data_IF_434101716240
#
_entry.id   IF_434101716240
#
_cell.length_a   1.000
_cell.length_b   1.000
_cell.length_c   1.000
_cell.angle_alpha   90.00
_cell.angle_beta   90.00
_cell.angle_gamma   90.00
#
_symmetry.space_group_name_H-M   'P 1'
#
loop_
_entity.id
_entity.type
_entity.pdbx_description
1 polymer ?
#
# COMPACT_ATOMS: atom_id res chain seq x y z
N UNK A 1 5.18 12.96 3.62
CA UNK A 1 6.52 13.26 4.84
C UNK A 1 5.47 12.39 5.74
N UNK A 2 4.55 13.12 6.28
CA UNK A 2 3.65 12.03 7.53
C UNK A 2 3.17 11.08 7.59
N UNK A 3 2.51 11.01 6.23
CA UNK A 3 2.73 9.29 6.06
C UNK A 3 3.37 8.21 5.90
N UNK A 4 4.72 8.75 5.12
CA UNK A 4 5.75 8.43 5.27
C UNK A 4 5.83 7.38 6.73
N UNK A 5 6.23 8.30 7.20
CA UNK A 5 6.75 8.22 9.18
C UNK A 5 6.10 7.34 9.27
N UNK A 6 4.88 7.29 9.54
CA UNK A 6 3.69 6.75 10.08
C UNK A 6 3.89 5.33 9.97
N UNK A 7 3.93 4.66 8.86
CA UNK A 7 3.75 3.77 7.86
C UNK A 7 5.19 2.88 8.39
N UNK A 8 6.13 3.96 7.85
CA UNK A 8 7.52 3.54 8.84
C UNK A 8 8.48 3.47 9.93
N UNK A 9 7.75 3.99 10.88
CA UNK A 9 7.97 3.63 12.05
C UNK A 9 6.86 2.07 13.02
N UNK A 10 5.80 2.17 12.52
CA UNK A 10 4.65 1.04 12.79
C UNK A 10 5.36 -0.46 12.13
N UNK A 11 6.28 -0.39 11.26
CA UNK A 11 6.84 -1.10 10.23
C UNK A 11 8.40 -1.49 11.35
N UNK A 12 9.09 -0.85 11.55
CA UNK A 12 10.16 -0.95 12.24
C UNK A 12 10.10 -1.59 13.70
N UNK A 13 9.20 -0.98 14.31
CA UNK A 13 8.36 -1.44 15.65
C UNK A 13 7.95 -2.70 15.78
N UNK A 14 6.95 -3.22 14.78
CA UNK A 14 6.53 -4.36 14.53
C UNK A 14 7.78 -5.53 14.41
N UNK A 15 8.64 -5.16 13.20
CA UNK A 15 9.91 -5.86 13.24
C UNK A 15 10.84 -6.24 14.63
N UNK A 16 10.87 -5.48 14.90
CA UNK A 16 11.48 -5.00 16.44
C UNK A 16 10.85 -5.78 17.26
N UNK A 17 9.24 -5.83 17.94
CA UNK A 17 8.46 -6.91 18.88
C UNK A 17 9.15 -8.16 18.14
N UNK A 18 9.21 -8.53 16.54
CA UNK A 18 9.08 -9.74 16.40
C UNK A 18 10.97 -10.17 15.83
N UNK A 19 11.31 -9.57 16.45
CA UNK A 19 12.82 -9.83 16.41
C UNK A 19 13.28 -10.28 14.71
N UNK A 20 12.86 -9.23 14.13
CA UNK A 20 13.16 -9.33 12.35
C UNK A 20 13.99 -8.21 12.06
N UNK A 21 15.75 -8.59 11.22
CA UNK A 21 16.16 -7.28 11.08
C UNK A 21 15.46 -6.43 10.01
N UNK A 22 15.58 -5.12 10.44
CA UNK A 22 15.20 -4.07 9.62
C UNK A 22 16.18 -3.40 8.90
N UNK A 23 15.91 -3.16 7.38
CA UNK A 23 16.97 -2.38 6.51
C UNK A 23 16.18 -0.95 6.65
N UNK A 24 16.28 0.27 6.80
CA UNK A 24 15.78 1.59 5.87
C UNK A 24 16.72 1.93 4.98
N UNK A 25 16.16 1.75 3.59
CA UNK A 25 16.44 2.29 2.48
C UNK A 25 15.76 3.57 2.28
N UNK A 26 16.18 4.51 2.56
CA UNK A 26 15.03 5.72 2.71
C UNK A 26 14.69 6.11 1.28
N UNK A 27 13.38 6.69 1.36
CA UNK A 27 12.80 7.14 -0.04
C UNK A 27 13.39 7.87 -0.54
N UNK A 28 14.05 7.62 -1.97
CA UNK A 28 14.44 9.08 -2.82
C UNK A 28 13.03 9.71 -3.39
N UNK A 29 12.72 10.63 -2.68
CA UNK A 29 11.48 11.68 -3.49
C UNK A 29 11.51 12.04 -4.90
N UNK A 30 12.72 12.45 -4.98
CA UNK A 30 13.11 13.22 -6.32
C UNK A 30 13.79 12.78 -7.32
N UNK A 31 14.49 11.95 -7.13
CA UNK A 31 14.16 10.64 -8.06
C UNK A 31 13.00 9.86 -8.44
N UNK A 32 11.81 9.51 -7.41
CA UNK A 32 11.14 8.82 -8.08
C UNK A 32 10.03 10.14 -8.81
N UNK A 33 9.91 11.46 -8.26
CA UNK A 33 9.51 12.49 -8.45
C UNK A 33 9.70 12.54 -10.54
N UNK A 34 11.01 12.59 -10.67
CA UNK A 34 12.14 12.75 -11.63
C UNK A 34 11.21 11.14 -13.00
N UNK A 35 11.27 10.18 -12.54
CA UNK A 35 10.74 8.77 -13.23
C UNK A 35 9.63 8.90 -13.24
N UNK A 36 8.09 9.45 -12.77
CA UNK A 36 7.39 9.63 -13.07
C UNK A 36 6.91 10.83 -13.85
N UNK A 37 7.35 11.80 -14.17
CA UNK A 37 7.02 12.66 -14.64
C UNK A 37 6.20 12.49 -15.90
N UNK A 38 5.12 13.22 -16.50
CA UNK A 38 4.51 12.71 -17.69
C UNK A 38 3.53 11.69 -16.95
N UNK A 39 3.61 11.01 -16.19
CA UNK A 39 2.52 9.84 -15.84
C UNK A 39 1.52 10.52 -14.60
N UNK A 40 1.47 11.32 -14.27
CA UNK A 40 0.83 12.60 -13.29
C UNK A 40 -0.34 11.76 -12.96
N UNK A 41 -0.94 11.76 -14.41
CA UNK A 41 -2.59 11.09 -14.80
C UNK A 41 -2.85 10.09 -15.25
N UNK A 42 -1.80 9.15 -14.69
CA UNK A 42 -1.96 7.90 -15.18
C UNK A 42 -3.14 7.26 -13.94
N UNK A 43 -3.67 6.51 -14.19
CA UNK A 43 -4.95 5.65 -13.18
C UNK A 43 -4.10 5.02 -11.95
N UNK A 44 -4.20 4.73 -10.93
CA UNK A 44 -3.99 3.56 -10.17
C UNK A 44 -3.84 2.62 -10.66
N UNK A 45 -3.15 1.49 -10.73
CA UNK A 45 -2.98 0.35 -11.57
C UNK A 45 -2.47 0.74 -12.84
N UNK A 46 -2.32 1.89 -13.39
CA UNK A 46 -1.61 2.50 -14.58
C UNK A 46 0.23 2.41 -14.27
N UNK A 47 0.49 3.15 -15.57
CA UNK A 47 1.97 2.82 -15.93
C UNK A 47 2.30 3.18 -14.54
N UNK A 48 2.29 4.65 -14.35
CA UNK A 48 3.01 5.39 -12.99
C UNK A 48 2.79 4.21 -11.38
N UNK A 49 2.22 2.87 -11.48
CA UNK A 49 2.44 2.29 -10.50
C UNK A 49 3.73 0.99 -10.84
N UNK A 50 3.78 0.99 -12.11
CA UNK A 50 4.80 -0.05 -12.36
C UNK A 50 6.16 1.01 -11.76
N UNK A 51 6.31 2.01 -12.69
CA UNK A 51 7.29 2.88 -12.12
C UNK A 51 7.92 3.00 -10.88
N UNK A 52 6.69 2.86 -9.84
CA UNK A 52 6.75 3.25 -9.00
C UNK A 52 7.38 1.83 -7.59
N UNK A 53 6.82 0.93 -8.55
CA UNK A 53 7.21 -0.95 -8.13
C UNK A 53 8.49 -1.01 -8.19
N UNK A 54 9.08 -0.73 -9.74
CA UNK A 54 10.65 -1.01 -10.17
C UNK A 54 11.60 -0.43 -9.59
N UNK A 55 11.47 0.58 -8.79
CA UNK A 55 12.57 1.84 -8.40
C UNK A 55 12.45 1.22 -6.85
N UNK A 56 11.60 0.54 -6.14
CA UNK A 56 11.61 -0.16 -5.19
C UNK A 56 12.29 -1.57 -5.26
N UNK A 57 12.10 -2.03 -6.20
CA UNK A 57 12.36 -3.60 -6.08
C UNK A 57 13.70 -3.41 -7.23
N UNK A 58 14.50 -2.33 -7.61
CA UNK A 58 15.27 -2.22 -8.31
C UNK A 58 16.36 -1.89 -6.81
N UNK A 59 16.27 -1.31 -5.74
CA UNK A 59 16.95 -1.19 -5.17
C UNK A 59 16.99 -2.51 -4.03
N UNK A 60 15.98 -2.87 -3.69
CA UNK A 60 15.63 -4.41 -2.92
C UNK A 60 16.76 -5.61 -3.29
N UNK A 61 16.41 -5.80 -5.05
CA UNK A 61 17.86 -6.15 -5.64
C UNK A 61 19.17 -6.25 -5.09
N UNK A 62 19.17 -4.92 -5.52
CA UNK A 62 20.83 -4.38 -5.25
C UNK A 62 21.25 -5.01 -4.18
N UNK A 63 20.75 -4.83 -3.43
CA UNK A 63 20.97 -4.71 -1.55
C UNK A 63 21.32 -6.54 -1.49
N UNK A 64 19.77 -7.04 -1.49
CA UNK A 64 19.76 -8.54 -1.57
C UNK A 64 21.65 -9.29 -2.35
N UNK A 65 21.49 -9.02 -3.69
CA UNK A 65 22.61 -9.39 -3.98
C UNK A 65 23.61 -9.04 -3.39
N UNK A 66 24.12 -7.65 -2.81
CA UNK A 66 25.70 -7.22 -2.22
C UNK A 66 25.38 -7.89 -1.04
N UNK A 67 24.77 -8.44 -0.05
CA UNK A 67 24.58 -8.63 1.02
C UNK A 67 24.04 -11.12 1.03
N UNK A 68 24.25 -11.31 -0.18
CA UNK A 68 23.94 -12.54 -0.22
C UNK A 68 22.69 -12.99 -0.36
N UNK A 69 21.41 -13.04 -0.20
CA UNK A 69 20.13 -13.45 -0.47
C UNK A 69 20.03 -13.84 -1.55
N UNK A 70 19.70 -15.01 -1.25
CA UNK A 70 19.26 -15.48 -2.86
C UNK A 70 17.76 -15.39 -3.22
N UNK A 71 17.21 -15.08 -2.36
CA UNK A 71 15.52 -15.10 -2.72
C UNK A 71 15.23 -13.53 -2.31
N UNK A 72 14.22 -12.99 -2.86
CA UNK A 72 13.47 -11.53 -2.91
C UNK A 72 12.00 -11.46 -2.75
N UNK A 73 11.08 -11.00 -1.90
CA UNK A 73 10.04 -11.03 -2.13
C UNK A 73 8.68 -10.18 -1.70
N UNK A 74 7.68 -10.13 -1.46
CA UNK A 74 7.18 -8.44 -1.47
C UNK A 74 5.51 -8.67 -0.54
N UNK A 75 4.93 -8.04 0.07
CA UNK A 75 4.06 -7.94 0.66
C UNK A 75 3.03 -7.14 0.40
N UNK A 76 3.57 -6.53 -1.02
CA UNK A 76 2.42 -5.24 -1.81
C UNK A 76 1.60 -6.24 -2.43
N UNK A 77 1.67 -7.74 -3.07
CA UNK A 77 0.76 -8.45 -3.80
C UNK A 77 -0.34 -8.90 -2.64
N UNK A 78 -0.52 -8.76 -1.45
CA UNK A 78 -1.14 -8.92 -0.39
C UNK A 78 -2.91 -7.91 -0.55
N UNK A 79 -2.96 -6.39 -1.27
CA UNK A 79 -3.75 -5.61 -1.27
C UNK A 79 -4.95 -6.04 -2.91
N UNK A 80 -5.88 -6.33 -2.31
CA UNK A 80 -6.42 -6.68 -3.74
C UNK A 80 -6.80 -5.03 -4.91
N UNK A 81 -6.12 -4.47 -4.08
CA UNK A 81 -6.20 -2.65 -4.89
C UNK A 81 -5.62 -2.72 -5.84
N UNK A 82 -4.07 -3.38 -5.65
CA UNK A 82 -2.80 -3.67 -6.79
C UNK A 82 -3.20 -4.58 -7.71
N UNK A 83 -2.38 -4.48 -8.48
CA UNK A 83 -2.04 -5.18 -9.45
C UNK A 83 -1.08 -6.28 -9.56
N UNK A 84 -1.36 -7.44 -9.33
CA UNK A 84 -0.30 -8.73 -8.77
C UNK A 84 0.53 -9.07 -10.03
N UNK A 85 0.23 -8.77 -11.20
CA UNK A 85 1.14 -9.02 -12.37
C UNK A 85 1.96 -8.26 -12.44
N UNK A 86 1.45 -6.52 -12.12
CA UNK A 86 2.90 -5.57 -12.51
C UNK A 86 3.49 -5.59 -11.04
N UNK A 87 3.02 -6.04 -10.24
CA UNK A 87 4.13 -6.45 -8.88
C UNK A 87 5.30 -7.52 -9.22
N UNK A 88 4.88 -8.06 -9.75
CA UNK A 88 5.13 -9.66 -10.07
C UNK A 88 6.20 -9.19 -11.27
N UNK A 89 5.85 -8.61 -12.13
CA UNK A 89 7.21 -8.41 -13.05
C UNK A 89 8.00 -7.33 -12.75
N UNK A 90 7.64 -6.70 -11.86
CA UNK A 90 8.66 -5.68 -11.15
C UNK A 90 9.92 -6.13 -11.12
N UNK A 91 9.42 -7.37 -9.81
CA UNK A 91 10.21 -8.02 -8.55
C UNK A 91 11.17 -8.78 -9.90
N UNK A 92 10.84 -9.70 -10.33
CA UNK A 92 11.28 -10.51 -11.55
C UNK A 92 12.25 -9.73 -12.25
N UNK A 93 11.98 -8.44 -13.03
CA UNK A 93 12.99 -7.99 -13.83
C UNK A 93 14.10 -7.34 -12.87
N UNK A 94 13.58 -6.73 -11.68
CA UNK A 94 14.86 -6.37 -10.35
C UNK A 94 15.61 -7.62 -10.37
N UNK A 95 15.36 -8.84 -9.52
CA UNK A 95 16.14 -9.92 -9.19
C UNK A 95 16.89 -10.78 -10.66
N UNK A 96 16.60 -10.54 -12.07
CA UNK A 96 17.03 -11.26 -13.10
C UNK A 96 18.44 -10.10 -13.90
N UNK A 97 18.21 -9.04 -13.14
CA UNK A 97 20.03 -7.96 -13.41
C UNK A 97 20.98 -8.77 -12.50
N UNK A 98 20.88 -9.61 -11.47
CA UNK A 98 21.73 -10.74 -10.74
C UNK A 98 21.60 -11.66 -11.05
N UNK A 99 23.03 -12.52 -10.74
CA UNK A 99 23.24 -13.80 -10.77
C UNK A 99 22.68 -14.39 -9.32
N UNK A 100 21.97 -15.75 -9.64
CA UNK A 100 21.84 -16.23 -8.40
C UNK A 100 20.46 -15.36 -7.74
N UNK A 101 19.49 -14.92 -7.97
CA UNK A 101 18.49 -14.05 -7.49
C UNK A 101 17.61 -14.03 -7.56
N UNK A 102 16.70 -14.62 -6.96
CA UNK A 102 15.24 -15.39 -7.64
C UNK A 102 14.24 -14.08 -7.00
N UNK A 103 13.18 -13.65 -7.82
CA UNK A 103 11.95 -13.06 -6.89
C UNK A 103 10.53 -14.44 -6.77
N UNK A 104 10.34 -15.01 -5.68
CA UNK A 104 9.14 -15.54 -5.23
C UNK A 104 7.67 -14.94 -5.19
N UNK A 105 7.29 -14.95 -6.32
CA UNK A 105 5.97 -14.45 -6.50
C UNK A 105 4.66 -14.97 -5.72
N UNK A 106 5.01 -15.16 -4.46
CA UNK A 106 4.07 -15.77 -3.63
C UNK A 106 3.05 -15.35 -3.55
N UNK A 107 2.22 -16.05 -3.32
CA UNK A 107 0.65 -15.18 -3.59
C UNK A 107 -0.08 -14.53 -2.51
N UNK A 108 0.10 -13.81 -1.39
CA UNK A 108 -0.55 -13.93 -0.11
C UNK A 108 -1.62 -13.16 -0.02
N UNK A 109 -2.91 -13.60 -1.05
CA UNK A 109 -3.91 -13.60 -0.93
C UNK A 109 -5.04 -15.00 -0.62
N UNK A 110 -4.40 -15.78 -1.00
CA UNK A 110 -4.33 -17.01 -1.26
C UNK A 110 -4.76 -17.64 0.46
N UNK A 111 -4.88 -18.78 0.63
CA UNK A 111 -5.02 -19.78 2.19
C UNK A 111 -5.00 -18.78 3.49
N UNK A 112 -6.08 -18.08 2.91
CA UNK A 112 -6.21 -16.81 4.72
C UNK A 112 -5.31 -15.95 4.59
N UNK A 113 -4.62 -15.64 3.79
CA UNK A 113 -3.28 -14.67 4.41
C UNK A 113 -3.99 -13.19 4.32
N UNK A 114 -4.85 -12.69 3.30
CA UNK A 114 -5.56 -11.38 3.27
C UNK A 114 -6.78 -11.36 4.83
N UNK A 115 -7.28 -12.51 5.33
CA UNK A 115 -8.09 -12.40 7.03
C UNK A 115 -6.70 -12.09 7.67
N UNK A 116 -5.83 -12.90 7.77
CA UNK A 116 -4.92 -13.15 8.67
C UNK A 116 -3.84 -11.77 8.61
N UNK A 117 -3.92 -10.87 8.09
CA UNK A 117 -3.94 -9.29 7.38
C UNK A 117 -4.12 -8.52 8.43
N UNK A 118 -5.80 -9.00 7.98
CA UNK A 118 -6.78 -7.71 9.11
C UNK A 118 -6.73 -8.23 10.46
N UNK A 119 -6.87 -9.22 10.76
CA UNK A 119 -6.15 -10.13 12.31
C UNK A 119 -5.14 -9.03 13.05
N UNK A 120 -4.05 -8.97 12.13
CA UNK A 120 -2.54 -8.36 12.52
C UNK A 120 -3.26 -7.38 12.55
N UNK A 121 -3.70 -6.89 11.51
CA UNK A 121 -3.86 -5.11 11.41
C UNK A 121 -4.31 -4.83 13.04
N UNK A 122 -5.33 -5.05 13.25
CA UNK A 122 -6.23 -5.12 14.25
C UNK A 122 -5.49 -5.23 15.14
N UNK A 123 -4.91 -6.66 15.68
CA UNK A 123 -4.61 -6.71 17.05
C UNK A 123 -3.50 -5.81 17.34
N UNK A 124 -2.69 -5.45 16.59
CA UNK A 124 -1.45 -4.36 16.77
C UNK A 124 -1.92 -2.75 16.40
N UNK A 125 -3.03 -2.71 16.32
CA UNK A 125 -3.84 -1.16 15.80
C UNK A 125 -3.38 -0.35 14.72
N UNK A 126 -2.88 -1.10 13.35
CA UNK A 126 -1.92 -0.23 12.93
C UNK A 126 -2.81 0.41 12.22
N UNK A 127 -2.28 1.85 11.94
CA UNK A 127 -2.68 3.07 10.68
C UNK A 127 -3.37 2.47 9.54
N UNK A 128 -4.77 3.31 9.41
CA UNK A 128 -5.23 2.54 8.24
C UNK A 128 -5.23 3.57 7.77
N UNK A 129 -4.01 3.72 6.29
CA UNK A 129 -4.20 4.06 4.91
C UNK A 129 -4.88 3.91 4.01
N UNK A 130 -5.69 4.70 3.40
CA UNK A 130 -7.04 4.79 2.61
C UNK A 130 -6.78 5.33 1.32
N UNK A 131 -5.00 5.19 0.73
CA UNK A 131 -4.59 5.55 -0.92
C UNK A 131 -3.59 4.65 -1.12
N UNK A 132 -3.19 4.51 -1.83
CA UNK A 132 -1.96 3.36 -2.73
C UNK A 132 -0.59 4.00 -1.82
N UNK A 133 -0.52 5.56 -1.19
CA UNK A 133 0.33 5.60 -0.20
C UNK A 133 1.55 7.40 -1.51
N UNK A 134 1.21 7.25 -2.06
CA UNK A 134 1.62 7.92 -3.28
C UNK A 134 1.15 9.23 -3.47
N UNK A 135 1.25 10.59 -3.92
CA UNK A 135 0.59 11.96 -3.64
C UNK A 135 -0.67 12.13 -5.05
N UNK A 136 -0.36 11.30 -6.00
CA UNK A 136 -0.85 11.17 -7.20
C UNK A 136 -2.53 10.67 -6.74
N UNK A 137 -2.24 9.15 -6.05
CA UNK A 137 -3.07 8.25 -5.29
C UNK A 137 -3.90 9.12 -4.04
N UNK A 138 -3.54 9.86 -3.41
CA UNK A 138 -4.13 10.55 -2.36
C UNK A 138 -5.29 11.77 -3.07
N UNK A 139 -4.30 12.28 -4.20
CA UNK A 139 -5.26 13.80 -5.20
C UNK A 139 -6.42 12.68 -5.43
N UNK A 140 -6.60 11.50 -5.97
CA UNK A 140 -7.57 11.04 -6.78
C UNK A 140 -8.50 10.64 -5.72
N UNK A 141 -7.96 9.74 -4.75
CA UNK A 141 -9.03 9.45 -3.85
C UNK A 141 -9.85 10.80 -2.98
N UNK A 142 -8.95 11.80 -2.49
CA UNK A 142 -9.89 13.14 -2.27
C UNK A 142 -10.76 13.25 -3.45
N UNK A 143 -10.37 13.64 -4.37
CA UNK A 143 -10.92 13.50 -5.45
C UNK A 143 -12.61 12.90 -5.91
N UNK A 144 -12.36 11.50 -6.13
CA UNK A 144 -13.09 10.97 -5.81
C UNK A 144 -14.72 10.92 -4.38
N UNK A 145 -13.54 11.47 -3.02
CA UNK A 145 -14.21 11.49 -1.80
C UNK A 145 -15.15 12.97 -2.04
N UNK A 146 -14.92 13.98 -2.51
CA UNK A 146 -15.58 15.32 -3.04
C UNK A 146 -16.61 15.30 -3.63
N UNK A 147 -16.71 14.43 -4.95
CA UNK A 147 -17.54 13.97 -6.06
C UNK A 147 -18.56 13.28 -5.03
N UNK A 148 -18.56 12.25 -3.61
CA UNK A 148 -19.24 11.47 -3.24
C UNK A 148 -19.68 11.99 -1.82
N UNK A 149 -19.56 13.18 -1.80
CA UNK A 149 -19.39 13.84 -0.67
C UNK A 149 -19.23 13.26 0.59
N UNK A 150 -18.39 13.23 0.65
CA UNK A 150 -17.19 12.76 1.46
C UNK A 150 -16.24 13.52 2.22
N UNK A 151 -15.71 13.44 3.37
CA UNK A 151 -14.57 14.53 3.63
C UNK A 151 -13.56 13.48 3.18
N UNK A 152 -12.17 14.49 3.16
CA UNK A 152 -11.25 13.99 2.53
C UNK A 152 -10.11 13.51 3.66
N UNK A 153 -9.38 12.43 3.32
CA UNK A 153 -8.43 11.67 4.34
C UNK A 153 -7.50 12.81 4.86
N UNK A 154 -7.60 12.93 6.13
CA UNK A 154 -6.78 13.11 7.55
C UNK A 154 -5.80 12.04 7.79
N UNK A 155 -4.58 12.15 7.70
CA UNK A 155 -3.61 11.52 7.58
C UNK A 155 -2.99 11.22 9.15
N UNK A 156 -3.00 10.04 9.81
CA UNK A 156 -2.95 9.64 11.27
C UNK A 156 -3.79 9.83 12.18
N UNK A 157 -5.43 9.81 12.03
CA UNK A 157 -6.72 9.68 12.23
C UNK A 157 -6.79 8.05 11.93
N UNK A 158 -7.43 7.52 11.35
CA UNK A 158 -8.19 6.36 11.01
C UNK A 158 -6.97 5.18 11.67
N UNK A 159 -7.05 4.25 12.87
CA UNK A 159 -6.34 2.87 12.90
C UNK A 159 -7.79 1.96 13.17
N UNK A 160 -7.00 0.37 12.72
CA UNK A 160 -7.76 -1.04 12.90
C UNK A 160 -8.58 -1.04 13.86
N UNK A 161 -8.15 -0.42 15.24
CA UNK A 161 -8.51 -1.14 16.51
C UNK A 161 -9.55 -0.39 17.09
N UNK A 162 -10.19 0.89 16.30
CA UNK A 162 -10.90 1.80 16.40
C UNK A 162 -12.33 1.00 16.09
N UNK A 163 -13.08 0.85 17.27
CA UNK A 163 -14.52 -0.03 17.09
C UNK A 163 -15.61 0.57 15.87
N UNK A 164 -15.02 2.34 15.37
CA UNK A 164 -15.58 2.64 14.07
C UNK A 164 -15.10 2.57 12.95
N UNK A 165 -13.87 2.10 12.60
CA UNK A 165 -13.39 1.48 11.65
C UNK A 165 -13.94 0.70 10.82
N UNK A 166 -15.36 0.37 10.77
CA UNK A 166 -15.86 -0.17 9.79
C UNK A 166 -15.63 0.29 8.49
N UNK A 167 -15.50 -0.78 7.23
CA UNK A 167 -15.36 -0.37 6.26
C UNK A 167 -16.15 0.90 5.45
N UNK A 168 -15.33 1.96 4.71
CA UNK A 168 -16.69 2.90 4.43
C UNK A 168 -17.37 2.40 3.20
N UNK A 169 -18.09 1.18 3.84
CA UNK A 169 -18.76 0.85 2.93
C UNK A 169 -20.53 0.09 3.38
N UNK A 170 -20.46 0.50 4.56
CA UNK A 170 -21.33 0.06 5.47
C UNK A 170 -22.36 1.19 6.65
N UNK A 171 -21.61 2.96 6.51
CA UNK A 171 -22.14 4.00 6.77
C UNK A 171 -23.03 5.04 6.31
N UNK A 172 -22.95 4.95 4.52
CA UNK A 172 -23.86 5.96 3.52
C UNK A 172 -25.22 4.65 2.84
N UNK A 173 -25.64 4.93 4.05
CA UNK A 173 -27.08 4.99 3.67
C UNK A 173 -27.63 6.77 3.93
N UNK A 174 -28.25 7.24 2.95
CA UNK A 174 -29.08 8.43 3.37
C UNK A 174 -30.36 7.71 4.09
N UNK A 175 -30.04 8.58 5.25
CA UNK A 175 -31.70 8.90 5.82
C UNK A 175 -32.28 9.27 5.01
N UNK A 176 -33.39 8.30 4.20
CA UNK A 176 -34.60 8.49 3.64
C UNK A 176 -35.59 9.41 4.77
N UNK A 177 -35.68 10.67 4.70
CA UNK A 177 -37.01 10.93 5.38
C UNK A 177 -37.95 10.39 5.48
N UNK A 178 -38.70 10.71 7.00
CA UNK A 178 -40.63 10.42 7.37
C UNK A 178 -40.90 11.97 5.71
N UNK A 179 -42.11 11.06 5.43
CA UNK A 179 -42.83 11.93 5.02
C UNK A 179 -44.14 11.33 4.72
N UNK A 180 -45.20 11.99 5.59
CA UNK A 180 -46.79 11.07 5.51
C UNK A 180 -47.50 11.19 3.66
N UNK A 181 -48.46 10.29 3.87
CA UNK A 181 -49.07 10.36 2.91
C UNK A 181 -50.03 9.98 3.60
N UNK A 182 -51.35 10.48 4.05
CA UNK A 182 -52.73 9.83 4.40
C UNK A 182 -53.46 9.39 3.34
N UNK A 183 -54.27 8.83 2.87
CA UNK A 183 -54.91 8.29 1.76
C UNK A 183 -56.20 6.98 1.98
#
# INVERSE_FOLDING_TARGET
MQEYEIRKQENIEFAQKHHIPFIDADYDKDNWFERVKGLEWEPERGKRCSVCFDMRFERTALYAYEHGFPVISSSLGISRWKDMNQINESGIRAASRYPNLEYWTYNWRKNGGAARMYEIAKRENFYKQEYCGCVYSLRDTNTWRKKNDRCRIKIGINYYGDEESIPATAQDKPANNINNTEG
#
